data_IF_369305058187
#
_entry.id   IF_369305058187
#
_cell.length_a   1.000
_cell.length_b   1.000
_cell.length_c   1.000
_cell.angle_alpha   90.00
_cell.angle_beta   90.00
_cell.angle_gamma   90.00
#
_symmetry.space_group_name_H-M   'P 1'
#
loop_
_entity.id
_entity.type
_entity.pdbx_description
1 polymer ?
#
# COMPACT_ATOMS: atom_id res chain seq x y z
N UNK A 1 -64.94 9.89 59.94
CA UNK A 1 -64.52 10.13 58.47
C UNK A 1 -63.17 9.70 58.82
N UNK A 2 -62.69 8.73 57.82
CA UNK A 2 -61.01 8.27 57.57
C UNK A 2 -61.15 9.00 56.49
N UNK A 3 -60.25 9.68 56.05
CA UNK A 3 -59.24 10.49 55.09
C UNK A 3 -58.19 9.58 54.29
N UNK A 4 -58.94 8.53 53.86
CA UNK A 4 -57.43 8.15 52.64
C UNK A 4 -56.89 8.80 51.97
N UNK A 5 -55.49 8.48 52.05
CA UNK A 5 -54.01 9.72 51.80
C UNK A 5 -53.62 8.56 50.54
N UNK A 6 -54.25 9.36 49.49
CA UNK A 6 -53.67 8.22 47.97
C UNK A 6 -52.08 8.85 47.89
N UNK A 7 -51.31 7.84 47.93
CA UNK A 7 -50.10 8.19 47.50
C UNK A 7 -49.53 7.86 46.22
N UNK A 8 -49.48 8.80 45.43
CA UNK A 8 -49.16 8.14 43.80
C UNK A 8 -47.92 8.63 43.80
N UNK A 9 -47.26 7.18 43.72
CA UNK A 9 -45.89 6.93 43.46
C UNK A 9 -45.69 7.24 41.99
N UNK A 10 -45.36 8.30 41.56
CA UNK A 10 -44.67 8.38 40.04
C UNK A 10 -43.43 8.05 39.88
N UNK A 11 -43.20 6.50 39.75
CA UNK A 11 -42.35 6.34 38.89
C UNK A 11 -41.66 7.11 37.96
N UNK A 12 -40.82 8.38 37.82
CA UNK A 12 -40.08 8.47 36.48
C UNK A 12 -39.07 7.19 36.26
N UNK A 13 -39.52 6.82 35.42
CA UNK A 13 -38.33 5.78 34.36
C UNK A 13 -38.09 6.99 33.13
N UNK A 14 -36.58 7.50 33.99
CA UNK A 14 -35.57 7.58 33.22
C UNK A 14 -34.79 6.67 32.55
N UNK A 15 -35.64 6.96 31.05
CA UNK A 15 -34.89 5.93 30.19
C UNK A 15 -33.67 6.71 30.05
N UNK A 16 -32.79 6.33 30.30
CA UNK A 16 -31.28 7.12 30.38
C UNK A 16 -31.00 6.39 28.31
N UNK A 17 -30.98 7.47 27.46
CA UNK A 17 -30.79 7.12 26.22
C UNK A 17 -29.39 7.24 26.39
N UNK A 18 -28.59 5.76 27.06
CA UNK A 18 -27.21 5.87 26.52
C UNK A 18 -27.05 5.63 25.01
N UNK A 19 -27.46 7.22 24.10
CA UNK A 19 -26.39 6.93 22.92
C UNK A 19 -25.34 6.58 22.97
N UNK A 20 -24.73 4.95 23.11
CA UNK A 20 -23.83 4.66 22.62
C UNK A 20 -23.35 4.81 21.28
N UNK A 21 -22.52 5.93 21.44
CA UNK A 21 -21.98 6.17 19.75
C UNK A 21 -21.42 4.92 19.01
N UNK A 22 -21.68 4.07 19.11
CA UNK A 22 -21.17 2.90 18.11
C UNK A 22 -20.24 3.90 17.17
N UNK A 23 -19.31 4.16 17.37
CA UNK A 23 -18.29 4.27 15.86
C UNK A 23 -18.95 2.91 15.12
N UNK A 24 -20.10 2.78 14.25
CA UNK A 24 -19.83 1.97 13.02
C UNK A 24 -18.68 2.20 12.19
N UNK A 25 -17.61 1.60 12.39
CA UNK A 25 -16.37 1.33 11.64
C UNK A 25 -17.80 0.60 10.34
N UNK A 26 -17.36 2.02 9.56
CA UNK A 26 -17.62 1.27 8.05
C UNK A 26 -17.11 -0.12 7.95
N UNK A 27 -17.79 -0.99 7.95
CA UNK A 27 -17.04 -2.46 7.01
C UNK A 27 -16.81 -2.35 6.38
N UNK A 28 -15.43 -1.92 5.88
CA UNK A 28 -14.79 -2.56 4.34
C UNK A 28 -15.28 -3.58 3.97
N UNK A 29 -16.23 -3.16 2.26
CA UNK A 29 -17.36 -4.01 1.68
C UNK A 29 -16.40 -5.18 1.31
N UNK A 30 -16.99 -6.15 1.75
CA UNK A 30 -16.69 -7.45 1.04
C UNK A 30 -15.87 -7.68 -0.60
N UNK A 31 -15.19 -8.61 -0.32
CA UNK A 31 -13.83 -8.34 -1.67
C UNK A 31 -15.07 -8.22 -3.04
N UNK A 32 -14.86 -7.78 -3.89
CA UNK A 32 -15.60 -7.58 -4.54
C UNK A 32 -14.69 -8.56 -5.65
N UNK A 33 -13.84 -8.60 -5.59
CA UNK A 33 -12.35 -9.43 -6.49
C UNK A 33 -11.41 -10.37 -5.89
N UNK A 34 -11.84 -11.56 -6.12
CA UNK A 34 -10.90 -12.74 -6.08
C UNK A 34 -9.43 -12.01 -6.18
N UNK A 35 -8.53 -11.94 -5.09
CA UNK A 35 -7.33 -11.98 -4.90
C UNK A 35 -6.61 -12.69 -5.93
N UNK A 36 -5.41 -12.18 -6.38
CA UNK A 36 -4.47 -12.83 -7.67
C UNK A 36 -3.93 -13.57 -6.88
N UNK A 37 -2.84 -14.20 -7.55
CA UNK A 37 -2.00 -13.19 -8.25
C UNK A 37 -2.68 -13.29 -9.51
N UNK A 38 -2.31 -12.25 -10.54
CA UNK A 38 -3.07 -11.85 -12.05
C UNK A 38 -1.77 -12.83 -12.45
N UNK A 39 -2.02 -12.98 -13.99
CA UNK A 39 -0.89 -13.92 -14.94
C UNK A 39 -0.98 -12.73 -15.66
N UNK A 40 0.69 -12.31 -15.93
CA UNK A 40 0.86 -11.62 -17.17
C UNK A 40 0.30 -10.11 -17.09
N UNK A 41 -0.69 -10.13 -18.30
CA UNK A 41 -1.20 -8.64 -18.54
C UNK A 41 -2.49 -9.04 -18.57
N UNK A 42 -3.24 -9.90 -18.01
CA UNK A 42 -4.10 -9.98 -17.39
C UNK A 42 -4.65 -8.85 -16.41
N UNK A 43 -4.94 -7.66 -17.69
CA UNK A 43 -5.87 -6.64 -16.97
C UNK A 43 -7.07 -7.31 -16.41
N UNK A 44 -7.76 -6.46 -15.75
CA UNK A 44 -9.11 -6.76 -15.28
C UNK A 44 -9.96 -6.51 -16.42
N UNK A 45 -9.91 -7.11 -17.80
CA UNK A 45 -10.66 -7.21 -18.75
C UNK A 45 -12.05 -7.24 -18.55
N UNK A 46 -12.53 -8.28 -17.60
CA UNK A 46 -13.75 -8.77 -17.21
C UNK A 46 -14.06 -8.56 -15.85
N UNK A 47 -13.84 -7.50 -14.84
CA UNK A 47 -14.09 -6.92 -13.90
C UNK A 47 -16.28 -7.39 -13.57
N UNK A 48 -15.89 -7.92 -12.48
CA UNK A 48 -17.07 -7.56 -12.15
C UNK A 48 -17.65 -6.44 -11.32
N UNK A 49 -18.79 -5.78 -11.01
CA UNK A 49 -18.96 -4.76 -10.80
C UNK A 49 -18.14 -3.88 -10.15
N UNK A 50 -17.39 -2.59 -10.71
CA UNK A 50 -17.04 -1.60 -9.76
C UNK A 50 -17.92 -1.26 -8.23
N UNK A 51 -17.41 -1.28 -7.19
CA UNK A 51 -18.55 -1.07 -6.12
C UNK A 51 -18.40 0.76 -6.30
N UNK A 52 -17.35 1.51 -6.54
CA UNK A 52 -17.22 2.72 -6.56
C UNK A 52 -17.83 3.60 -4.73
N UNK A 53 -17.20 2.36 -3.90
CA UNK A 53 -17.33 3.18 -2.60
C UNK A 53 -16.47 4.23 -2.07
N UNK A 54 -16.92 5.10 -1.29
CA UNK A 54 -16.64 6.19 -0.70
C UNK A 54 -16.09 5.81 0.76
N UNK A 55 -15.27 5.87 0.73
CA UNK A 55 -13.68 5.48 2.36
C UNK A 55 -13.86 6.74 2.56
N UNK A 56 -14.15 7.51 2.42
CA UNK A 56 -13.63 8.92 2.97
C UNK A 56 -13.64 9.02 4.62
N UNK A 57 -14.63 8.20 5.27
CA UNK A 57 -15.12 8.05 6.40
C UNK A 57 -13.55 7.31 7.34
N UNK A 58 -12.94 6.68 6.86
CA UNK A 58 -11.28 5.83 7.31
C UNK A 58 -10.57 6.56 7.87
N UNK A 59 -9.93 6.41 8.59
CA UNK A 59 -8.78 6.94 9.27
C UNK A 59 -7.55 6.34 9.23
N UNK A 60 -7.16 4.90 8.83
CA UNK A 60 -6.33 3.80 8.66
C UNK A 60 -5.90 3.94 7.17
N UNK A 61 -6.34 5.08 6.65
CA UNK A 61 -4.94 5.03 4.85
C UNK A 61 -3.47 5.32 5.57
N UNK A 62 -2.82 4.71 4.49
CA UNK A 62 -1.07 4.54 4.85
C UNK A 62 -0.74 5.78 3.91
N UNK A 63 -0.19 6.85 4.96
CA UNK A 63 -0.07 7.64 4.22
C UNK A 63 1.94 8.13 4.29
N UNK A 64 2.64 6.83 4.99
CA UNK A 64 3.99 6.44 4.71
C UNK A 64 4.12 5.81 3.86
N UNK A 65 5.47 5.98 3.08
CA UNK A 65 5.50 5.30 1.60
C UNK A 65 7.47 5.74 1.63
N UNK A 66 8.20 4.00 1.42
CA UNK A 66 9.55 4.58 0.58
C UNK A 66 9.21 4.34 -0.88
N UNK A 67 10.01 5.01 -1.60
CA UNK A 67 10.13 5.24 -2.94
C UNK A 67 11.14 6.21 -3.57
N UNK A 68 10.91 6.85 -4.89
CA UNK A 68 11.90 7.87 -5.42
C UNK A 68 11.06 8.93 -4.62
N UNK A 69 11.99 10.14 -4.42
CA UNK A 69 11.79 11.25 -4.54
C UNK A 69 11.35 11.99 -5.42
N UNK A 70 10.08 11.65 -5.65
CA UNK A 70 9.21 12.48 -7.04
C UNK A 70 8.55 11.91 -7.84
N UNK A 71 8.65 12.31 -8.92
CA UNK A 71 7.31 11.85 -10.26
C UNK A 71 8.44 11.79 -11.45
N UNK A 72 8.11 11.03 -12.42
CA UNK A 72 8.56 10.65 -13.76
C UNK A 72 7.28 10.96 -14.34
N UNK A 73 7.75 11.58 -15.42
CA UNK A 73 6.88 11.31 -16.50
C UNK A 73 6.87 10.74 -17.33
N UNK A 74 5.09 10.16 -18.09
CA UNK A 74 5.10 9.42 -18.69
C UNK A 74 4.89 9.81 -20.19
N UNK A 75 4.99 10.71 -20.32
CA UNK A 75 4.71 11.27 -21.80
C UNK A 75 3.61 11.32 -22.04
N UNK A 76 2.31 10.93 -21.60
CA UNK A 76 0.99 10.85 -21.31
C UNK A 76 0.77 9.38 -22.50
N UNK A 77 2.17 8.11 -21.70
CA UNK A 77 1.48 7.17 -22.41
C UNK A 77 0.55 6.32 -21.22
N UNK A 78 -0.41 6.63 -20.46
CA UNK A 78 -1.01 5.88 -19.99
C UNK A 78 -1.91 5.27 -20.70
N UNK A 79 -2.96 4.43 -20.62
CA UNK A 79 -2.66 3.11 -19.64
C UNK A 79 -1.51 2.34 -19.83
N UNK A 80 -0.51 2.63 -21.36
CA UNK A 80 0.12 1.38 -21.66
C UNK A 80 1.10 1.32 -20.89
N UNK A 81 1.03 1.30 -19.34
CA UNK A 81 2.84 1.54 -18.99
C UNK A 81 2.84 0.06 -18.68
N UNK A 82 3.50 -0.45 -19.62
CA UNK A 82 4.15 -1.55 -19.70
C UNK A 82 5.63 -1.85 -19.06
N UNK A 83 5.12 -2.33 -17.45
CA UNK A 83 6.76 -3.04 -17.05
C UNK A 83 8.07 -2.50 -16.57
N UNK A 84 8.71 -1.28 -17.11
CA UNK A 84 9.56 -1.20 -17.61
C UNK A 84 10.44 0.17 -17.10
N UNK A 85 9.22 1.14 -16.03
CA UNK A 85 9.66 2.48 -16.02
C UNK A 85 10.98 2.11 -14.75
N UNK A 86 10.92 1.19 -14.00
CA UNK A 86 11.77 0.66 -12.96
C UNK A 86 12.97 0.10 -13.36
N UNK A 87 12.93 -0.96 -14.48
CA UNK A 87 13.99 -1.21 -15.38
C UNK A 87 14.66 -0.10 -16.04
N UNK A 88 14.02 0.56 -16.62
CA UNK A 88 14.54 1.62 -17.38
C UNK A 88 15.30 2.45 -16.35
N UNK A 89 14.23 3.18 -15.28
CA UNK A 89 15.70 3.88 -14.35
C UNK A 89 16.77 3.33 -13.14
N UNK A 90 17.00 2.21 -13.87
CA UNK A 90 18.25 1.23 -13.33
C UNK A 90 18.75 0.68 -13.71
N UNK A 91 18.84 0.73 -15.30
CA UNK A 91 19.42 -0.02 -16.47
C UNK A 91 19.73 -1.47 -16.47
N UNK A 92 17.97 -2.03 -15.87
CA UNK A 92 18.06 -3.32 -15.90
C UNK A 92 18.62 -3.76 -14.82
N UNK A 93 18.79 -3.08 -13.93
CA UNK A 93 19.20 -3.66 -12.63
C UNK A 93 18.05 -4.45 -11.55
N UNK A 94 16.72 -3.80 -12.05
CA UNK A 94 15.62 -3.75 -11.20
C UNK A 94 14.27 -3.99 -12.07
N UNK A 95 13.65 -4.79 -11.48
CA UNK A 95 12.09 -4.70 -12.13
C UNK A 95 11.29 -4.47 -11.21
N UNK A 96 9.72 -4.02 -11.72
CA UNK A 96 8.93 -3.97 -10.68
C UNK A 96 8.76 -5.10 -9.65
N UNK A 97 8.76 -6.23 -10.30
CA UNK A 97 8.40 -7.36 -9.58
C UNK A 97 9.39 -7.48 -8.78
N UNK A 98 10.53 -7.26 -9.18
CA UNK A 98 11.60 -7.78 -8.08
C UNK A 98 11.86 -7.01 -6.93
N UNK A 99 11.47 -5.44 -7.68
CA UNK A 99 11.17 -4.10 -6.29
C UNK A 99 10.28 -4.79 -5.33
N UNK A 100 9.35 -4.95 -5.87
CA UNK A 100 8.58 -5.86 -4.57
C UNK A 100 8.47 -7.09 -3.57
N UNK A 101 9.73 -7.21 -4.13
CA UNK A 101 10.41 -8.66 -3.22
C UNK A 101 11.15 -7.93 -1.95
N UNK A 102 11.92 -8.59 -1.13
CA UNK A 102 12.60 -8.45 -0.45
C UNK A 102 14.11 -8.33 -0.84
N UNK A 103 14.52 -9.00 -1.76
CA UNK A 103 15.65 -8.79 -2.20
C UNK A 103 15.95 -8.18 -3.05
N UNK A 104 15.14 -7.34 -3.98
CA UNK A 104 15.00 -6.10 -4.34
C UNK A 104 14.51 -4.98 -3.58
N UNK A 105 14.13 -4.87 -2.75
CA UNK A 105 13.71 -4.16 -1.50
C UNK A 105 15.11 -3.84 -1.55
N UNK A 106 15.95 -4.92 -0.86
CA UNK A 106 17.97 -4.94 -0.23
C UNK A 106 18.39 -4.42 -1.41
N UNK A 107 18.42 -4.26 -2.37
CA UNK A 107 19.11 -3.71 -3.43
C UNK A 107 19.16 -2.29 -3.70
N UNK A 108 17.73 -1.86 -2.78
CA UNK A 108 18.14 0.10 -3.08
C UNK A 108 18.62 0.58 -2.14
N UNK A 109 18.87 -0.51 -1.00
CA UNK A 109 19.80 0.27 0.41
C UNK A 109 21.05 0.33 0.23
N UNK A 110 21.96 -0.30 -1.08
CA UNK A 110 23.39 -0.18 -0.94
C UNK A 110 23.76 -0.05 -2.48
N UNK A 111 23.03 -0.66 -3.44
CA UNK A 111 23.89 -1.79 -4.66
C UNK A 111 22.42 -0.43 -5.39
N UNK A 112 21.29 0.38 -5.63
CA UNK A 112 20.85 0.95 -6.57
C UNK A 112 20.39 2.09 -5.68
N UNK A 113 20.91 2.91 -5.41
CA UNK A 113 20.87 4.06 -4.49
C UNK A 113 19.96 5.35 -5.54
N UNK A 114 19.96 5.08 -6.39
CA UNK A 114 18.49 5.89 -7.11
C UNK A 114 18.16 5.49 -8.47
N UNK A 115 17.55 6.38 -8.88
CA UNK A 115 16.98 6.07 -9.91
C UNK A 115 17.43 6.97 -11.43
N UNK A 116 17.78 6.73 -12.08
CA UNK A 116 17.97 7.77 -13.50
C UNK A 116 17.08 7.52 -14.39
N UNK A 117 15.77 8.12 -14.27
CA UNK A 117 14.90 8.91 -15.99
C UNK A 117 16.25 9.93 -16.50
N UNK A 118 16.22 9.18 -17.46
CA UNK A 118 16.60 10.87 -18.12
C UNK A 118 16.20 11.97 -18.07
N UNK A 119 16.55 13.40 -18.82
CA UNK A 119 16.16 14.74 -18.34
C UNK A 119 14.60 14.92 -18.83
N UNK A 120 14.08 14.29 -19.87
CA UNK A 120 13.09 14.41 -20.44
C UNK A 120 11.28 13.91 -19.80
N UNK A 121 12.37 12.75 -18.73
CA UNK A 121 11.74 11.68 -17.83
C UNK A 121 11.33 12.56 -16.73
N UNK A 122 12.18 13.28 -16.33
CA UNK A 122 12.12 13.73 -14.18
C UNK A 122 13.51 13.36 -14.01
N UNK A 123 14.70 13.23 -14.76
CA UNK A 123 15.81 13.13 -14.08
C UNK A 123 16.15 12.26 -13.17
N UNK A 124 16.67 12.05 -12.41
CA UNK A 124 17.92 11.28 -11.04
C UNK A 124 16.66 11.91 -10.05
N UNK A 125 15.88 10.87 -9.19
CA UNK A 125 16.04 10.47 -7.90
C UNK A 125 16.23 9.77 -7.17
N UNK A 126 16.20 10.10 -6.18
CA UNK A 126 16.95 9.34 -4.64
C UNK A 126 15.98 8.61 -3.97
N UNK A 127 16.04 7.33 -3.56
CA UNK A 127 15.08 6.41 -2.75
C UNK A 127 15.01 7.21 -1.39
N UNK A 128 13.97 7.33 -0.96
CA UNK A 128 13.58 8.05 0.45
C UNK A 128 12.39 7.43 0.80
N UNK A 129 11.93 8.06 2.09
CA UNK A 129 11.14 7.86 3.07
C UNK A 129 9.83 9.23 2.35
N UNK A 130 8.79 9.17 2.40
CA UNK A 130 7.63 10.47 2.02
C UNK A 130 6.33 9.78 2.96
N UNK A 131 5.56 11.05 3.20
CA UNK A 131 4.60 10.98 3.83
C UNK A 131 3.86 11.77 2.78
N UNK A 132 2.22 11.42 2.36
CA UNK A 132 0.88 12.02 1.89
C UNK A 132 0.41 13.37 2.58
N UNK A 133 0.26 14.28 2.69
CA UNK A 133 -0.61 15.14 3.17
C UNK A 133 -2.58 14.56 3.14
N UNK A 134 -2.80 14.51 4.09
CA UNK A 134 -4.18 13.96 4.09
C UNK A 134 -4.84 15.58 4.01
N UNK A 135 -3.97 16.79 4.11
CA UNK A 135 -5.13 17.81 3.98
C UNK A 135 -5.10 17.99 2.47
N UNK A 136 -4.88 17.64 1.75
CA UNK A 136 -4.51 17.24 0.18
C UNK A 136 -4.99 15.92 -0.26
N UNK A 137 -5.91 15.51 -0.07
CA UNK A 137 -6.18 13.79 -0.45
C UNK A 137 -5.27 12.90 -0.14
N UNK A 138 -4.25 13.09 0.17
CA UNK A 138 -2.57 12.11 0.00
C UNK A 138 -2.53 12.27 -1.27
N UNK A 139 -2.32 14.02 -2.14
CA UNK A 139 -1.92 14.08 -3.51
C UNK A 139 -0.23 13.88 -3.65
N UNK A 140 0.38 12.80 -4.72
CA UNK A 140 1.28 12.61 -5.07
C UNK A 140 2.43 13.50 -5.68
N UNK A 141 2.25 14.39 -6.17
CA UNK A 141 2.83 15.51 -6.39
C UNK A 141 3.42 16.64 -5.54
N UNK A 142 4.91 15.66 -5.43
CA UNK A 142 5.87 16.15 -4.29
C UNK A 142 7.19 16.33 -4.92
N UNK A 143 6.93 16.52 -5.96
CA UNK A 143 8.19 16.96 -6.92
C UNK A 143 8.55 16.62 -8.10
N UNK A 144 9.31 17.10 -9.37
CA UNK A 144 9.20 16.41 -10.24
C UNK A 144 7.93 16.75 -11.79
N UNK A 145 7.85 16.25 -12.83
CA UNK A 145 6.69 16.57 -13.23
C UNK A 145 5.62 16.82 -12.62
N UNK A 146 4.26 17.27 -13.00
CA UNK A 146 3.12 16.81 -12.25
C UNK A 146 1.89 16.50 -13.38
N UNK A 147 2.52 16.70 -14.40
CA UNK A 147 1.46 16.36 -15.40
C UNK A 147 2.41 15.06 -16.32
N UNK A 148 0.54 14.10 -16.51
CA UNK A 148 1.22 12.21 -17.33
C UNK A 148 2.51 11.83 -16.62
N UNK A 149 2.27 11.82 -15.42
CA UNK A 149 3.20 11.06 -14.50
C UNK A 149 3.47 9.74 -13.71
N UNK A 150 4.15 9.51 -13.66
CA UNK A 150 4.03 7.79 -12.87
C UNK A 150 4.71 8.00 -11.32
N UNK A 151 3.54 7.59 -10.31
CA UNK A 151 4.57 7.76 -9.01
C UNK A 151 4.37 6.23 -8.79
N UNK A 152 5.69 6.38 -7.35
CA UNK A 152 5.78 4.48 -6.87
C UNK A 152 5.87 4.99 -5.12
N UNK A 153 5.22 3.51 -4.49
CA UNK A 153 4.88 3.59 -2.79
C UNK A 153 5.45 2.67 -2.83
N UNK A 154 6.21 2.20 -1.94
CA UNK A 154 6.54 1.02 -0.96
C UNK A 154 6.38 0.70 0.41
N UNK A 155 5.67 -0.39 0.30
CA UNK A 155 5.50 -0.22 2.45
C UNK A 155 5.63 -2.42 2.50
N UNK A 156 6.43 -2.21 3.87
CA UNK A 156 6.91 -3.75 4.62
C UNK A 156 5.54 -3.80 5.14
N UNK A 157 4.93 -4.58 4.90
CA UNK A 157 3.93 -5.25 5.84
C UNK A 157 4.95 -7.07 6.77
N UNK A 158 4.59 -6.85 8.28
CA UNK A 158 4.63 -7.66 9.01
C UNK A 158 3.91 -8.43 9.28
N UNK A 159 3.30 -9.66 8.60
CA UNK A 159 2.64 -10.27 9.40
C UNK A 159 2.61 -11.63 10.11
N UNK A 160 2.43 -11.53 11.81
CA UNK A 160 2.53 -12.61 12.82
C UNK A 160 2.47 -14.43 12.42
N UNK A 161 1.34 -14.19 11.06
CA UNK A 161 0.93 -15.34 10.20
C UNK A 161 1.11 -15.23 9.10
N UNK A 162 0.43 -16.53 8.25
CA UNK A 162 -0.32 -16.00 7.27
C UNK A 162 -1.45 -16.02 7.10
N UNK A 163 -1.74 -14.61 6.13
CA UNK A 163 -3.03 -14.33 6.52
C UNK A 163 -3.90 -14.38 5.27
N UNK A 164 -5.05 -13.77 5.05
CA UNK A 164 -5.98 -13.02 3.92
C UNK A 164 -6.41 -11.58 4.40
N UNK A 165 -6.29 -10.54 3.91
CA UNK A 165 -6.77 -9.30 4.18
C UNK A 165 -7.26 -8.85 2.69
N UNK A 166 -8.20 -7.92 3.02
CA UNK A 166 -9.27 -6.95 2.32
C UNK A 166 -7.85 -6.21 2.15
N UNK A 167 -7.43 -5.54 0.51
CA UNK A 167 -6.79 -4.46 0.08
C UNK A 167 -8.02 -3.28 -0.68
N UNK A 168 -8.03 -2.25 0.12
CA UNK A 168 -8.87 -1.34 -0.34
C UNK A 168 -7.85 -0.35 -1.12
N UNK A 169 -7.58 -0.16 -2.57
CA UNK A 169 -6.41 0.78 -3.20
C UNK A 169 -8.08 1.95 -3.82
N UNK A 170 -7.48 3.03 -3.74
CA UNK A 170 -8.33 4.44 -4.26
C UNK A 170 -6.96 4.97 -4.62
N UNK A 171 -7.17 5.41 -6.14
CA UNK A 171 -6.02 5.97 -7.16
C UNK A 171 -6.82 6.64 -8.12
N UNK A 172 -5.87 7.73 -8.50
CA UNK A 172 -6.36 8.68 -9.90
C UNK A 172 -4.83 8.82 -10.47
N UNK A 173 -4.97 8.39 -11.75
CA UNK A 173 -5.44 7.73 -12.75
C UNK A 173 -5.96 6.34 -12.37
N UNK A 174 -5.05 5.37 -12.72
CA UNK A 174 -4.61 3.82 -13.02
C UNK A 174 -3.42 3.63 -12.13
N UNK A 175 -3.73 2.30 -11.92
CA UNK A 175 -3.03 1.30 -10.73
C UNK A 175 -2.54 0.31 -11.26
N UNK A 176 -1.35 -0.16 -10.48
CA UNK A 176 -0.84 -1.53 -10.35
C UNK A 176 -0.43 -1.75 -9.25
N UNK A 177 -0.16 -3.03 -8.61
CA UNK A 177 0.18 -3.31 -6.97
C UNK A 177 0.78 -4.87 -7.19
N UNK A 178 1.71 -4.73 -6.95
CA UNK A 178 2.64 -6.12 -6.36
C UNK A 178 2.56 -6.38 -5.69
N UNK A 179 2.25 -8.04 -4.73
CA UNK A 179 3.20 -8.11 -3.35
C UNK A 179 4.39 -9.49 -3.44
N UNK A 180 5.24 -9.34 -2.93
CA UNK A 180 5.82 -10.38 -2.48
C UNK A 180 6.54 -10.81 -4.51
N UNK A 181 6.56 -9.82 -5.36
CA UNK A 181 7.06 -10.24 -6.98
C UNK A 181 5.74 -10.26 -7.19
N UNK A 182 4.57 -10.78 -7.22
CA UNK A 182 3.29 -10.99 -8.08
C UNK A 182 2.73 -10.01 -8.14
N UNK A 183 1.70 -10.07 -9.28
CA UNK A 183 0.89 -8.25 -9.25
C UNK A 183 -0.68 -8.74 -8.96
N UNK A 184 -1.16 -8.58 -8.13
CA UNK A 184 -2.45 -8.14 -7.32
C UNK A 184 -3.43 -7.40 -7.83
N UNK A 185 -2.88 -6.55 -8.24
CA UNK A 185 -3.99 -5.21 -9.08
C UNK A 185 -3.45 -4.59 -10.25
N UNK A 186 -4.35 -4.56 -11.07
CA UNK A 186 -4.05 -3.81 -12.39
C UNK A 186 -5.16 -3.14 -12.85
N UNK A 187 -5.39 -1.55 -12.48
CA UNK A 187 -6.50 -1.08 -13.09
C UNK A 187 -6.58 -0.04 -14.00
N UNK A 188 -6.58 -0.28 -15.03
CA UNK A 188 -6.02 0.41 -16.32
C UNK A 188 -7.08 1.38 -16.90
N UNK A 189 -8.02 1.63 -15.53
CA UNK A 189 -9.04 2.81 -16.45
C UNK A 189 -9.48 3.78 -14.93
N UNK A 190 -9.51 4.73 -15.45
CA UNK A 190 -9.90 6.31 -15.02
C UNK A 190 -10.98 5.95 -13.97
N UNK A 191 -10.14 6.63 -12.77
CA UNK A 191 -11.12 6.09 -11.47
C UNK A 191 -11.40 7.68 -10.71
N UNK A 192 -10.75 8.73 -10.80
CA UNK A 192 -11.06 9.91 -10.11
C UNK A 192 -11.62 9.93 -8.82
N UNK A 193 -10.49 10.45 -7.59
CA UNK A 193 -10.98 10.33 -6.64
C UNK A 193 -9.93 9.84 -5.17
N UNK A 194 -9.86 11.18 -4.50
CA UNK A 194 -8.43 10.65 -3.91
C UNK A 194 -9.16 9.36 -2.88
N UNK A 195 -10.38 9.11 -2.57
CA UNK A 195 -10.82 8.28 -1.41
C UNK A 195 -11.96 7.60 -2.05
N UNK A 196 -12.15 7.40 -3.41
CA UNK A 196 -13.17 6.11 -3.99
C UNK A 196 -12.60 5.07 -4.19
N UNK A 197 -12.58 4.04 -3.83
CA UNK A 197 -12.49 2.49 -4.32
C UNK A 197 -13.52 2.06 -5.26
N UNK A 198 -12.85 1.59 -6.00
CA UNK A 198 -13.44 0.61 -7.48
C UNK A 198 -13.64 -0.76 -6.75
N UNK A 199 -12.66 -0.64 -6.61
CA UNK A 199 -12.39 -2.36 -6.26
C UNK A 199 -12.09 -2.95 -4.55
N UNK A 200 -12.79 -3.52 -3.94
CA UNK A 200 -11.92 -4.15 -2.81
C UNK A 200 -11.30 -5.72 -3.00
N UNK A 201 -10.49 -5.65 -2.69
CA UNK A 201 -9.33 -6.97 -2.80
C UNK A 201 -8.79 -8.01 -2.23
N UNK A 202 -9.04 -9.14 -2.57
CA UNK A 202 -8.89 -9.93 -1.28
C UNK A 202 -7.01 -10.71 -2.29
N UNK A 203 -6.40 -10.12 -0.69
CA UNK A 203 -4.75 -10.55 -0.70
C UNK A 203 -4.49 -11.15 0.39
N UNK A 204 -3.45 -11.92 -0.04
CA UNK A 204 -2.35 -13.01 1.22
C UNK A 204 -1.10 -12.28 1.55
N UNK A 205 -0.72 -12.69 2.15
CA UNK A 205 0.46 -12.26 3.15
C UNK A 205 1.11 -13.66 3.90
N UNK A 206 1.95 -13.82 3.48
CA UNK A 206 2.99 -14.56 3.98
C UNK A 206 3.46 -13.68 5.44
N UNK A 207 3.55 -15.38 6.53
CA UNK A 207 4.13 -14.96 7.64
C UNK A 207 5.62 -13.81 7.84
N UNK A 208 5.71 -13.12 8.28
CA UNK A 208 6.74 -12.62 8.55
C UNK A 208 6.97 -11.14 7.34
N UNK A 209 7.86 -10.87 6.88
CA UNK A 209 7.58 -9.35 5.89
C UNK A 209 7.48 -9.67 4.19
N UNK A 210 6.10 -8.92 4.33
CA UNK A 210 5.53 -9.11 2.70
C UNK A 210 5.88 -7.26 2.28
N UNK A 211 6.22 -7.13 1.09
CA UNK A 211 6.55 -6.27 0.51
C UNK A 211 5.54 -5.62 -0.54
N UNK A 212 4.95 -4.85 -0.56
CA UNK A 212 3.98 -4.18 -1.60
C UNK A 212 4.61 -2.79 -1.97
N UNK A 213 4.72 -2.90 -3.39
CA UNK A 213 4.95 -1.99 -4.90
C UNK A 213 3.65 -1.59 -4.90
N UNK A 214 3.33 -0.20 -4.80
CA UNK A 214 2.24 0.37 -5.33
C UNK A 214 2.71 1.24 -6.62
N UNK A 215 1.53 1.64 -8.05
CA UNK A 215 2.43 2.08 -8.87
C UNK A 215 0.78 2.83 -9.11
N UNK A 216 1.02 4.11 -9.27
CA UNK A 216 -0.38 4.85 -9.72
C UNK A 216 0.55 5.86 -10.69
N UNK A 217 -0.53 6.07 -11.91
CA UNK A 217 -0.15 6.84 -12.62
C UNK A 217 -1.49 7.83 -13.51
N UNK A 218 -1.05 9.73 -13.79
CA UNK A 218 -2.02 10.54 -13.27
C UNK A 218 -1.49 10.99 -14.99
N UNK A 219 -2.55 11.41 -15.74
CA UNK A 219 -2.68 12.29 -16.61
C UNK A 219 -2.76 14.08 -16.48
N UNK A 220 -3.08 14.70 -15.99
CA UNK A 220 -2.66 15.97 -15.32
C UNK A 220 -3.87 16.21 -14.13
N UNK A 221 -3.55 17.02 -13.44
CA UNK A 221 -4.01 17.52 -12.09
C UNK A 221 -3.00 16.62 -11.13
N UNK A 222 -4.11 16.21 -9.95
CA UNK A 222 -4.28 15.92 -9.07
C UNK A 222 -4.23 14.30 -8.89
N UNK A 223 -3.01 13.82 -8.52
CA UNK A 223 -2.45 12.70 -8.73
C UNK A 223 -3.03 11.77 -7.05
N UNK A 224 -3.47 10.55 -6.85
CA UNK A 224 -4.00 10.30 -5.81
C UNK A 224 -3.29 8.61 -5.16
N UNK A 225 -2.57 8.41 -4.35
CA UNK A 225 -2.01 6.75 -4.19
C UNK A 225 -2.33 6.84 -2.86
N UNK A 226 -3.57 6.18 -2.99
CA UNK A 226 -4.11 5.74 -1.23
C UNK A 226 -4.39 4.69 -1.11
N UNK A 227 -4.50 3.85 -0.15
CA UNK A 227 -4.37 2.42 0.09
C UNK A 227 -4.47 2.56 1.65
N UNK A 228 -5.73 1.78 2.14
CA UNK A 228 -5.89 0.84 2.84
C UNK A 228 -6.18 -0.89 3.23
N UNK A 229 -6.08 -1.43 4.67
CA UNK A 229 -6.94 -2.96 4.67
C UNK A 229 -7.72 -2.39 5.38
N UNK A 230 -8.38 -4.11 5.34
CA UNK A 230 -9.50 -4.17 6.41
C UNK A 230 -9.14 -3.77 7.65
N UNK A 231 -9.97 -3.80 8.98
CA UNK A 231 -9.65 -3.13 10.39
C UNK A 231 -8.36 -4.39 10.69
N UNK A 232 -9.13 -5.36 10.41
CA UNK A 232 -8.74 -6.83 11.45
C UNK A 232 -6.86 -7.25 10.89
N UNK A 233 -7.32 -6.71 9.29
CA UNK A 233 -5.62 -6.40 8.82
C UNK A 233 -5.08 -5.59 9.87
N UNK A 234 -4.99 -3.74 10.07
CA UNK A 234 -4.39 -3.03 10.79
C UNK A 234 -4.41 -3.46 12.15
N UNK A 235 -5.34 -4.08 12.62
CA UNK A 235 -4.76 -4.75 14.02
C UNK A 235 -4.44 -5.52 14.21
N UNK A 236 -3.61 -6.53 12.95
CA UNK A 236 -2.75 -7.68 13.33
C UNK A 236 -1.32 -7.23 12.88
N UNK A 237 -1.14 -6.71 11.71
CA UNK A 237 0.08 -6.78 11.21
C UNK A 237 0.68 -5.15 11.54
N UNK A 238 1.91 -4.91 11.41
CA UNK A 238 2.92 -3.97 11.73
C UNK A 238 3.03 -3.33 9.63
N UNK A 239 3.02 -2.33 9.88
CA UNK A 239 3.62 -1.56 8.38
C UNK A 239 4.28 -0.90 8.50
N UNK A 240 5.48 -0.81 7.59
CA UNK A 240 6.50 0.05 7.30
C UNK A 240 6.92 0.71 6.28
N UNK A 241 7.21 2.26 6.05
CA UNK A 241 7.53 2.81 7.13
C UNK A 241 6.74 3.33 8.15
N UNK A 242 6.47 3.49 9.23
CA UNK A 242 6.19 3.51 10.83
C UNK A 242 6.73 5.11 11.15
N UNK A 243 7.90 5.30 11.78
CA UNK A 243 8.64 6.35 12.43
C UNK A 243 9.40 6.67 11.64
N UNK A 244 10.19 6.35 10.45
CA UNK A 244 11.12 6.54 9.57
C UNK A 244 10.41 7.51 9.20
N UNK A 245 11.77 8.73 8.73
CA UNK A 245 11.35 9.99 8.06
C UNK A 245 12.33 9.98 6.77
N UNK A 246 13.18 8.76 6.66
CA UNK A 246 14.28 8.66 5.79
C UNK A 246 14.71 7.66 4.98
N UNK A 247 15.40 7.20 4.54
CA UNK A 247 15.82 6.01 3.70
C UNK A 247 16.99 5.02 4.95
N UNK A 248 17.69 5.70 5.91
CA UNK A 248 18.48 5.22 6.67
C UNK A 248 17.82 4.73 7.53
N UNK A 249 16.73 5.51 8.26
CA UNK A 249 15.59 4.90 9.17
C UNK A 249 14.71 3.69 8.79
N UNK A 250 14.33 3.97 7.76
CA UNK A 250 13.47 2.91 7.20
C UNK A 250 14.07 1.60 7.22
N UNK A 251 15.59 1.36 6.76
CA UNK A 251 15.56 0.18 6.63
C UNK A 251 16.55 -0.24 8.05
N UNK A 252 16.54 0.32 9.25
CA UNK A 252 16.56 0.60 10.48
C UNK A 252 15.25 -0.68 11.37
N UNK A 253 14.32 0.02 10.62
CA UNK A 253 12.78 -0.18 10.87
C UNK A 253 12.40 -2.00 10.15
N UNK A 254 13.05 -1.87 9.14
CA UNK A 254 12.99 -3.34 8.25
C UNK A 254 13.61 -4.15 8.39
N UNK A 255 15.02 -3.82 8.62
CA UNK A 255 15.99 -4.87 9.19
C UNK A 255 15.15 -5.92 10.40
N UNK A 256 14.27 -5.33 11.36
CA UNK A 256 13.98 -6.28 12.44
C UNK A 256 13.27 -7.44 12.27
N UNK A 257 12.47 -7.36 10.84
CA UNK A 257 10.96 -7.90 10.08
C UNK A 257 12.05 -9.28 9.29
N UNK A 258 13.07 -8.66 8.81
CA UNK A 258 13.53 -9.38 7.45
C UNK A 258 14.01 -10.44 8.00
N UNK A 259 13.71 -11.31 7.35
CA UNK A 259 14.62 -12.85 7.34
C UNK A 259 16.19 -12.77 7.40
N UNK A 260 16.85 -13.08 8.72
CA UNK A 260 18.19 -12.58 8.94
C UNK A 260 19.01 -13.49 7.58
N UNK A 261 19.42 -13.13 6.84
CA UNK A 261 20.40 -14.01 5.95
C UNK A 261 21.61 -15.17 6.51
N UNK A 262 21.47 -16.05 6.52
CA UNK A 262 21.82 -16.75 7.37
C UNK A 262 23.61 -16.53 6.71
N UNK A 263 24.03 -15.39 7.61
CA UNK A 263 25.68 -14.42 7.19
C UNK A 263 26.57 -16.45 7.29
N UNK A 264 26.97 -16.26 6.28
CA UNK A 264 28.09 -17.06 6.04
C UNK A 264 27.37 -18.91 6.18
N UNK A 265 27.00 -19.38 5.19
CA UNK A 265 27.19 -21.05 5.19
C UNK A 265 28.21 -21.39 5.62
N UNK A 266 28.27 -21.83 7.11
CA UNK A 266 29.48 -22.78 7.63
C UNK A 266 29.16 -24.22 7.26
N UNK A 267 28.12 -24.61 6.57
CA UNK A 267 27.62 -25.77 5.43
C UNK A 267 28.72 -26.39 4.58
N UNK A 268 29.17 -25.19 4.39
CA UNK A 268 30.64 -25.77 3.04
C UNK A 268 32.16 -26.27 4.12
N UNK A 269 32.13 -25.30 4.97
CA UNK A 269 33.09 -25.93 5.97
C UNK A 269 33.22 -26.86 6.35
N UNK A 270 32.41 -27.72 6.92
CA UNK A 270 32.18 -28.76 7.47
C UNK A 270 31.89 -29.99 6.55
N UNK A 271 31.46 -29.70 5.21
CA UNK A 271 31.57 -30.54 4.15
C UNK A 271 33.12 -30.77 4.09
N UNK A 272 33.63 -30.21 4.07
CA UNK A 272 34.75 -30.29 3.46
C UNK A 272 36.40 -30.65 4.41
N UNK A 273 36.24 -30.41 5.85
CA UNK A 273 36.82 -30.98 6.97
C UNK A 273 36.66 -32.57 6.83
N UNK A 274 35.30 -32.92 6.47
CA UNK A 274 34.89 -34.33 6.40
C UNK A 274 35.82 -35.36 5.50
N UNK A 275 36.46 -34.58 4.38
CA UNK A 275 36.53 -35.21 3.01
C UNK A 275 38.78 -35.20 3.69
N UNK A 276 39.13 -35.09 4.13
CA UNK A 276 40.34 -34.96 4.80
C UNK A 276 40.60 -36.00 5.98
#
# INVERSE_FOLDING_TARGET
MKRFLLFVLTFALSFGLVCSMTNFAIAIGEPNLEGGPLKDDELFKTQPNAVNEDHSGYDTWIRKWYGPDGNYTNNGNEPNHRNELIEMGTDGKLTQEELSTINGLLKTKNKITEINWDNAHGGTREWTVFELNPADGNNMNRGGPADSIDTYGIIVIDAPKAMKSVMSPAHDNHAQIWINGEKWYNHPTWTGGAQKVHFNVEVSFKKGANVLLYRVTEGGGSAYMNLHFDDATHDTVDIYPDEANNKADFFKEVEKVLPVEPTGKLTTIWADIKRK
#
